data_IF_075350018809
#
_entry.id   IF_075350018809
#
_cell.length_a   1.000
_cell.length_b   1.000
_cell.length_c   1.000
_cell.angle_alpha   90.00
_cell.angle_beta   90.00
_cell.angle_gamma   90.00
#
_symmetry.space_group_name_H-M   'P 1'
#
loop_
_entity.id
_entity.type
_entity.pdbx_description
1 polymer ?
#
# COMPACT_ATOMS: atom_id res chain seq x y z
N UNK A 1 12.88 -3.73 -9.70
CA UNK A 1 12.12 -4.71 -10.60
C UNK A 1 12.67 -4.61 -11.90
N UNK A 2 14.05 -5.32 -12.28
CA UNK A 2 14.42 -5.33 -13.66
C UNK A 2 14.83 -6.97 -14.23
N UNK A 3 14.50 -6.97 -15.60
CA UNK A 3 14.89 -8.47 -16.18
C UNK A 3 14.00 -8.19 -17.23
N UNK A 4 14.47 -9.53 -18.31
CA UNK A 4 14.00 -9.44 -19.73
C UNK A 4 12.64 -9.69 -20.04
N UNK A 5 11.62 -9.96 -18.90
CA UNK A 5 10.20 -10.37 -18.94
C UNK A 5 9.49 -8.93 -18.57
N UNK A 6 10.19 -7.91 -17.88
CA UNK A 6 9.04 -6.93 -17.15
C UNK A 6 8.90 -6.14 -18.11
N UNK A 7 7.09 -6.14 -18.31
CA UNK A 7 6.52 -4.86 -19.23
C UNK A 7 6.62 -3.81 -18.11
N UNK A 8 7.34 -2.39 -18.96
CA UNK A 8 7.85 -1.12 -18.52
C UNK A 8 6.14 -0.56 -17.94
N UNK A 9 6.13 0.24 -16.84
CA UNK A 9 4.72 0.62 -16.36
C UNK A 9 4.44 2.20 -17.72
N UNK A 10 3.52 2.19 -18.21
CA UNK A 10 2.16 2.97 -18.91
C UNK A 10 1.66 3.67 -18.16
N UNK A 11 1.61 5.16 -18.19
CA UNK A 11 0.56 5.66 -17.82
C UNK A 11 -0.42 5.73 -18.73
N UNK A 12 -1.69 5.93 -18.50
CA UNK A 12 -2.76 6.24 -18.63
C UNK A 12 -2.99 7.58 -19.28
N UNK A 13 -3.28 7.78 -20.18
CA UNK A 13 -3.42 9.56 -21.20
C UNK A 13 -4.04 10.02 -20.22
N UNK A 14 -5.24 9.61 -19.46
CA UNK A 14 -6.43 10.26 -18.58
C UNK A 14 -5.69 10.72 -16.93
N UNK A 15 -4.61 10.14 -16.90
CA UNK A 15 -3.73 10.00 -15.60
C UNK A 15 -2.00 10.43 -15.85
N UNK A 16 -2.29 11.01 -17.05
CA UNK A 16 -0.59 11.48 -17.16
C UNK A 16 -0.58 12.59 -16.44
N UNK A 17 0.34 12.81 -15.97
CA UNK A 17 0.97 14.23 -15.40
C UNK A 17 2.66 14.07 -15.93
N UNK A 18 2.82 15.87 -15.64
CA UNK A 18 4.68 15.82 -15.48
C UNK A 18 5.00 16.49 -14.18
N UNK A 19 6.17 15.69 -13.45
CA UNK A 19 6.37 16.67 -12.42
C UNK A 19 7.83 17.51 -12.83
N UNK A 20 8.00 18.11 -12.08
CA UNK A 20 9.92 18.57 -12.78
C UNK A 20 10.40 18.73 -11.38
N UNK A 21 11.72 17.40 -11.49
CA UNK A 21 12.57 17.28 -10.84
C UNK A 21 13.71 18.37 -10.79
N UNK A 22 14.29 18.68 -9.63
CA UNK A 22 14.73 20.27 -9.88
C UNK A 22 16.32 19.39 -10.20
N UNK A 23 16.92 18.09 -10.04
CA UNK A 23 18.53 17.47 -10.54
C UNK A 23 18.01 16.56 -11.54
N UNK A 24 17.19 16.15 -12.20
CA UNK A 24 16.93 15.17 -13.16
C UNK A 24 16.00 15.74 -14.71
N UNK A 25 15.55 16.86 -14.02
CA UNK A 25 14.46 17.72 -14.95
C UNK A 25 12.91 17.08 -15.32
N UNK A 26 11.90 17.37 -16.27
CA UNK A 26 10.54 16.52 -15.60
C UNK A 26 10.88 15.27 -16.20
N UNK A 27 9.77 14.14 -15.65
CA UNK A 27 9.50 13.12 -15.82
C UNK A 27 7.86 12.87 -15.79
N UNK A 28 7.28 11.93 -16.88
CA UNK A 28 5.94 11.62 -17.14
C UNK A 28 5.12 10.78 -16.63
N UNK A 29 4.23 10.25 -15.70
CA UNK A 29 4.22 8.85 -15.27
C UNK A 29 2.28 9.51 -14.74
N UNK A 30 1.80 8.11 -14.16
CA UNK A 30 0.86 8.47 -13.58
C UNK A 30 0.58 8.80 -12.66
N UNK A 31 -0.22 10.13 -12.40
CA UNK A 31 -0.72 10.54 -11.13
C UNK A 31 -2.37 9.81 -10.75
N UNK A 32 -1.82 9.95 -9.10
CA UNK A 32 -2.96 9.36 -8.80
C UNK A 32 -3.80 10.57 -7.49
N UNK A 33 -4.78 11.28 -8.12
CA UNK A 33 -5.50 11.90 -7.37
C UNK A 33 -6.06 11.75 -5.71
N UNK A 34 -5.84 13.06 -5.57
CA UNK A 34 -6.83 12.68 -3.67
C UNK A 34 -8.76 12.03 -3.94
N UNK A 35 -8.86 11.25 -3.06
CA UNK A 35 -9.99 10.48 -2.81
C UNK A 35 -10.25 9.08 -3.15
N UNK A 36 -10.82 8.38 -4.23
CA UNK A 36 -10.91 7.13 -3.75
C UNK A 36 -10.54 6.17 -5.15
N UNK A 37 -9.63 5.57 -5.36
CA UNK A 37 -9.19 4.99 -6.59
C UNK A 37 -8.95 3.84 -6.09
N UNK A 38 -10.04 2.73 -7.11
CA UNK A 38 -10.13 1.69 -7.51
C UNK A 38 -9.41 0.72 -8.53
N UNK A 39 -8.44 0.05 -8.72
CA UNK A 39 -8.02 -0.78 -9.15
C UNK A 39 -8.86 -2.18 -9.44
N UNK A 40 -9.34 -2.28 -10.60
CA UNK A 40 -9.88 -3.34 -10.83
C UNK A 40 -9.35 -4.45 -11.80
N UNK A 41 -9.46 -5.36 -11.86
CA UNK A 41 -8.59 -7.05 -12.85
C UNK A 41 -9.03 -8.04 -12.58
N UNK A 42 -8.97 -9.10 -13.33
CA UNK A 42 -9.57 -10.41 -12.70
C UNK A 42 -8.64 -11.20 -12.32
N UNK A 43 -7.13 -10.66 -11.80
CA UNK A 43 -6.58 -11.35 -11.05
C UNK A 43 -5.27 -11.76 -11.89
N UNK A 44 -4.11 -11.64 -11.57
CA UNK A 44 -2.47 -12.48 -12.09
C UNK A 44 -1.67 -10.96 -13.61
N UNK A 45 -2.45 -9.75 -13.51
CA UNK A 45 -2.69 -8.57 -14.19
C UNK A 45 -1.40 -7.62 -13.84
N UNK A 46 -1.29 -7.60 -12.85
CA UNK A 46 0.13 -6.68 -12.22
C UNK A 46 -1.17 -5.67 -11.03
N UNK A 47 -2.20 -5.87 -10.62
CA UNK A 47 -2.70 -4.82 -9.41
C UNK A 47 -1.87 -5.01 -8.36
N UNK A 48 -1.86 -6.39 -7.68
CA UNK A 48 -0.85 -5.78 -6.87
C UNK A 48 0.64 -5.76 -6.55
N UNK A 49 0.92 -5.93 -7.96
CA UNK A 49 2.85 -4.74 -8.07
C UNK A 49 2.05 -3.87 -8.33
N UNK A 50 1.68 -3.06 -8.43
CA UNK A 50 1.27 -1.86 -8.83
C UNK A 50 1.45 -1.22 -6.91
N UNK A 51 0.39 -1.97 -6.27
CA UNK A 51 0.06 -1.76 -4.84
C UNK A 51 1.00 -2.01 -4.44
N UNK A 52 1.67 -2.74 -4.52
CA UNK A 52 3.36 -2.94 -3.27
C UNK A 52 4.58 -1.80 -4.34
N UNK A 53 4.19 -1.15 -5.47
CA UNK A 53 4.87 -0.19 -5.41
C UNK A 53 4.67 0.99 -5.12
N UNK A 54 3.22 1.26 -4.85
CA UNK A 54 2.35 2.43 -3.91
C UNK A 54 2.88 2.49 -2.58
N UNK A 55 2.62 1.17 -2.12
CA UNK A 55 3.06 0.77 -0.65
C UNK A 55 4.69 1.20 -0.18
N UNK A 56 5.68 0.85 -1.27
CA UNK A 56 7.10 1.30 -0.82
C UNK A 56 7.40 2.36 -1.07
N UNK A 57 6.58 3.46 -2.16
CA UNK A 57 7.03 4.73 -2.25
C UNK A 57 6.92 6.07 -1.49
N UNK A 58 6.29 5.57 -0.02
CA UNK A 58 6.80 5.96 1.09
C UNK A 58 8.40 6.60 1.41
N UNK A 59 9.17 5.49 0.99
CA UNK A 59 10.74 5.48 0.56
C UNK A 59 11.32 6.04 -0.47
N UNK A 60 12.46 6.72 -0.20
CA UNK A 60 13.16 6.31 -1.12
C UNK A 60 14.18 5.45 -2.08
N UNK A 61 13.81 4.83 -3.15
CA UNK A 61 14.61 3.21 -3.62
C UNK A 61 15.68 4.15 -4.01
N UNK A 62 16.47 3.18 -4.29
CA UNK A 62 17.99 3.33 -5.19
C UNK A 62 17.80 3.01 -6.53
N UNK A 63 18.41 3.99 -7.13
CA UNK A 63 18.96 4.27 -8.44
C UNK A 63 19.00 2.62 -9.16
N UNK A 64 18.35 2.46 -10.44
CA UNK A 64 18.40 1.46 -10.74
C UNK A 64 17.87 0.17 -10.45
N UNK A 65 16.50 0.42 -9.00
CA UNK A 65 15.65 -0.56 -8.92
C UNK A 65 14.59 -0.76 -9.99
N UNK A 66 14.54 0.57 -10.80
CA UNK A 66 13.19 0.29 -11.69
C UNK A 66 11.73 0.96 -10.74
N UNK A 67 11.48 1.71 -9.78
CA UNK A 67 10.84 2.23 -8.62
C UNK A 67 11.24 3.44 -8.16
N UNK A 68 12.58 3.88 -8.48
CA UNK A 68 13.43 5.49 -7.88
C UNK A 68 12.23 6.35 -7.89
N UNK A 69 11.32 6.27 -8.76
CA UNK A 69 10.25 7.66 -8.90
C UNK A 69 9.72 7.62 -8.69
N UNK A 70 8.77 6.10 -8.22
CA UNK A 70 7.23 6.04 -7.04
C UNK A 70 7.31 5.99 -6.23
N UNK A 71 6.66 7.41 -5.70
CA UNK A 71 6.82 8.53 -4.52
C UNK A 71 5.36 8.31 -4.25
N UNK A 72 4.87 8.33 -3.17
CA UNK A 72 3.90 8.19 -1.93
C UNK A 72 3.57 9.44 -0.83
N UNK A 73 2.53 9.42 -0.15
CA UNK A 73 2.29 10.70 0.27
C UNK A 73 3.25 9.69 2.09
N UNK A 74 4.02 10.53 2.66
CA UNK A 74 4.59 9.64 3.94
C UNK A 74 4.08 9.58 4.73
N UNK A 75 2.37 9.21 4.71
CA UNK A 75 1.30 9.19 6.11
C UNK A 75 0.99 7.60 5.34
N UNK A 76 1.33 7.41 4.00
CA UNK A 76 0.22 6.02 3.40
C UNK A 76 0.73 5.12 4.32
N UNK A 77 -0.63 4.54 4.62
CA UNK A 77 -0.68 3.07 5.35
C UNK A 77 -1.57 1.68 4.23
N UNK A 78 -0.70 0.54 4.71
CA UNK A 78 -1.43 -0.38 4.03
C UNK A 78 -1.97 -0.83 5.19
N UNK A 79 -3.82 -1.12 4.89
CA UNK A 79 -4.61 -1.77 6.00
C UNK A 79 -4.73 -2.94 5.24
N UNK A 80 -4.31 -4.44 6.16
CA UNK A 80 -5.31 -5.99 5.78
C UNK A 80 -5.62 -6.28 7.10
N UNK A 81 -6.37 -7.25 6.63
CA UNK A 81 -6.73 -8.63 7.98
C UNK A 81 -5.45 -9.08 8.72
N UNK A 82 -5.43 -8.73 10.10
CA UNK A 82 -4.41 -9.87 10.78
C UNK A 82 -5.52 -9.81 12.15
N UNK A 83 -5.79 -11.61 11.95
CA UNK A 83 -6.50 -12.51 12.99
C UNK A 83 -5.57 -12.35 13.79
N UNK A 84 -7.09 -12.08 15.21
CA UNK A 84 -6.01 -12.75 16.56
C UNK A 84 -5.05 -11.44 16.69
N UNK A 85 -5.24 -10.58 16.46
CA UNK A 85 -4.23 -9.07 16.83
C UNK A 85 -5.25 -8.66 17.96
N UNK A 86 -4.00 -8.42 19.06
CA UNK A 86 -4.65 -7.36 20.13
C UNK A 86 -5.09 -6.29 19.68
N UNK A 87 -6.20 -5.70 19.71
CA UNK A 87 -6.82 -4.02 20.12
C UNK A 87 -6.64 -3.96 21.43
N UNK A 88 -6.19 -2.49 21.48
CA UNK A 88 -6.54 -2.50 22.89
C UNK A 88 -7.28 -0.55 22.56
N UNK A 89 -8.67 -0.16 23.38
CA UNK A 89 -8.78 0.74 23.01
C UNK A 89 -9.83 1.45 22.39
N UNK A 90 -9.78 0.43 20.94
CA UNK A 90 -10.46 1.57 19.90
C UNK A 90 -10.93 0.41 18.93
N UNK A 91 -11.88 -0.53 19.16
CA UNK A 91 -12.95 -1.16 18.38
C UNK A 91 -13.95 -0.65 18.82
N UNK A 92 -14.99 -0.45 18.32
CA UNK A 92 -16.45 -0.59 18.75
C UNK A 92 -17.36 -1.22 18.48
N UNK A 93 -16.89 -2.86 18.95
CA UNK A 93 -18.32 -3.46 18.20
C UNK A 93 -18.98 -3.75 19.03
N UNK A 94 -20.46 -3.53 18.84
CA UNK A 94 -21.58 -3.16 19.55
C UNK A 94 -21.98 -5.37 19.40
N UNK A 95 -21.60 -5.39 20.64
CA UNK A 95 -21.35 -6.77 21.20
C UNK A 95 -22.89 -6.94 21.95
N UNK A 96 -23.80 -7.71 21.87
CA UNK A 96 -25.26 -7.69 22.42
C UNK A 96 -25.59 -7.67 23.80
N UNK A 97 -24.46 -8.08 24.64
CA UNK A 97 -24.53 -7.99 25.99
C UNK A 97 -23.31 -6.94 26.88
N UNK A 98 -23.17 -5.71 26.36
CA UNK A 98 -22.85 -4.78 26.82
C UNK A 98 -21.40 -4.77 27.31
N UNK A 99 -20.88 -5.76 27.06
CA UNK A 99 -19.14 -6.11 27.81
C UNK A 99 -18.31 -5.35 27.01
N UNK A 100 -17.67 -3.64 27.52
CA UNK A 100 -16.75 -3.73 26.83
C UNK A 100 -15.91 -4.22 27.32
N UNK A 101 -14.64 -4.88 26.50
CA UNK A 101 -13.20 -5.91 27.17
C UNK A 101 -12.16 -5.26 26.46
N UNK A 102 -11.32 -4.98 26.83
CA UNK A 102 -10.28 -5.19 25.97
C UNK A 102 -9.88 -6.38 26.72
N UNK A 103 -10.19 -7.65 26.15
CA UNK A 103 -10.17 -8.78 26.11
C UNK A 103 -8.94 -9.30 25.23
N UNK A 104 -7.35 -8.74 24.78
CA UNK A 104 -6.35 -9.16 24.52
C UNK A 104 -5.43 -8.98 25.42
N UNK A 105 -5.49 -9.70 26.82
CA UNK A 105 -4.61 -9.04 27.68
C UNK A 105 -5.05 -10.44 28.61
N UNK A 106 -5.26 -11.56 28.17
CA UNK A 106 -5.22 -12.71 28.81
C UNK A 106 -4.43 -13.73 28.20
N UNK A 107 -2.92 -13.65 28.46
CA UNK A 107 -1.91 -14.51 27.92
C UNK A 107 -2.45 -15.83 28.99
N UNK A 108 -3.09 -16.70 28.08
CA UNK A 108 -2.94 -17.61 28.17
C UNK A 108 -2.95 -19.21 27.07
N UNK A 109 -2.03 -19.78 26.93
CA UNK A 109 -1.83 -20.80 25.87
C UNK A 109 -1.29 -20.77 24.23
N UNK A 110 -0.03 -20.43 24.13
CA UNK A 110 1.13 -20.83 23.67
C UNK A 110 1.19 -21.92 24.13
N UNK A 111 0.50 -23.08 23.87
CA UNK A 111 1.00 -24.50 23.97
C UNK A 111 1.04 -25.42 22.95
N UNK A 112 1.88 -24.98 21.53
CA UNK A 112 2.22 -26.40 20.54
C UNK A 112 3.37 -25.97 19.83
N UNK A 113 3.99 -26.18 19.91
CA UNK A 113 5.41 -26.25 19.03
C UNK A 113 5.36 -26.55 17.72
#
# INVERSE_FOLDING_TARGET
MTGANVVSFISPLELEVELDRPNFGPIKGMGIPKGITVLTDDGFHGNLTLLEAIQLGVYNVVPGDGQEDVVTDPTVVKIRSEDGRCVTNELLVHQPENNWTCSACEMNDVKSF
#
